data_IF_322365591739
#
_entry.id   IF_322365591739
#
_cell.length_a   1.000
_cell.length_b   1.000
_cell.length_c   1.000
_cell.angle_alpha   90.00
_cell.angle_beta   90.00
_cell.angle_gamma   90.00
#
_symmetry.space_group_name_H-M   'P 1'
#
loop_
_entity.id
_entity.type
_entity.pdbx_description
1 polymer ?
#
# COMPACT_ATOMS: atom_id res chain seq x y z
N UNK A 1 37.42 51.23 44.93
CA UNK A 1 36.34 50.27 44.45
C UNK A 1 37.04 49.75 42.99
N UNK A 2 37.41 48.84 42.85
CA UNK A 2 37.36 48.42 41.60
C UNK A 2 36.29 47.61 41.34
N UNK A 3 35.47 47.30 40.08
CA UNK A 3 34.35 46.73 39.60
C UNK A 3 34.24 45.35 39.18
N UNK A 4 34.22 44.11 39.76
CA UNK A 4 34.39 42.63 39.08
C UNK A 4 33.02 42.72 37.95
N UNK A 5 33.36 42.50 37.09
CA UNK A 5 32.82 41.90 36.06
C UNK A 5 32.30 40.32 35.91
N UNK A 6 30.84 40.32 36.55
CA UNK A 6 31.00 38.73 36.34
C UNK A 6 30.52 38.86 35.07
N UNK A 7 31.53 37.84 33.90
CA UNK A 7 31.10 37.05 32.77
C UNK A 7 29.83 35.49 33.15
N UNK A 8 28.67 36.03 33.17
CA UNK A 8 27.96 34.80 33.18
C UNK A 8 27.75 34.05 31.35
N UNK A 9 28.72 33.13 31.30
CA UNK A 9 28.38 32.38 30.57
C UNK A 9 27.55 30.93 30.74
N UNK A 10 26.53 31.65 29.27
CA UNK A 10 25.26 31.01 29.35
C UNK A 10 26.00 29.52 28.56
N UNK A 11 25.90 28.09 29.18
CA UNK A 11 26.32 27.47 27.83
C UNK A 11 24.83 26.94 27.16
N UNK A 12 24.65 27.09 26.61
CA UNK A 12 23.54 26.79 25.79
C UNK A 12 24.13 24.99 25.02
N UNK A 13 23.52 24.09 25.87
CA UNK A 13 22.88 22.69 25.48
C UNK A 13 22.43 22.82 24.69
N UNK A 14 22.64 22.76 23.23
CA UNK A 14 22.49 21.97 22.16
C UNK A 14 21.82 20.68 22.08
N UNK A 15 20.85 20.47 22.80
CA UNK A 15 20.34 19.02 22.65
C UNK A 15 19.91 18.78 20.79
N UNK A 16 20.79 17.75 20.42
CA UNK A 16 20.82 17.64 19.00
C UNK A 16 18.84 17.08 19.02
N UNK A 17 18.07 17.57 18.76
CA UNK A 17 16.74 17.38 18.27
C UNK A 17 16.63 16.34 16.94
N UNK A 18 17.37 15.12 17.42
CA UNK A 18 17.08 14.37 16.38
C UNK A 18 16.00 13.92 15.76
N UNK A 19 15.90 14.30 14.90
CA UNK A 19 14.31 14.14 14.32
C UNK A 19 14.45 12.18 13.59
N UNK A 20 13.91 11.72 14.13
CA UNK A 20 13.85 10.29 14.31
C UNK A 20 13.18 9.85 12.82
N UNK A 21 14.39 9.82 12.07
CA UNK A 21 14.36 9.64 10.93
C UNK A 21 13.97 7.48 10.53
N UNK A 22 13.09 7.41 9.49
CA UNK A 22 13.27 5.74 9.23
C UNK A 22 14.15 5.64 8.82
N UNK A 23 14.27 3.82 9.47
CA UNK A 23 15.41 3.56 9.35
C UNK A 23 15.17 2.52 9.77
N UNK A 24 16.15 1.28 8.92
CA UNK A 24 16.18 -0.55 9.22
C UNK A 24 16.50 -0.57 10.81
N UNK A 25 15.18 -1.51 11.09
CA UNK A 25 15.80 -2.08 12.90
C UNK A 25 15.62 -0.71 13.76
N UNK A 26 14.52 -0.06 13.35
CA UNK A 26 14.00 1.33 13.94
C UNK A 26 13.75 0.95 15.85
N UNK A 27 13.01 -0.74 15.60
CA UNK A 27 12.59 -1.07 16.86
C UNK A 27 13.42 -2.01 17.89
N UNK A 28 14.64 -2.22 17.03
CA UNK A 28 15.54 -2.89 17.60
C UNK A 28 16.09 -3.00 19.40
N UNK A 29 16.16 -1.55 19.41
CA UNK A 29 16.31 -1.19 21.29
C UNK A 29 14.55 -0.84 21.82
N UNK A 30 13.86 -0.98 21.21
CA UNK A 30 12.72 -0.45 21.61
C UNK A 30 10.89 -1.78 21.83
N UNK A 31 11.27 -2.32 20.24
CA UNK A 31 10.75 -3.63 20.67
C UNK A 31 11.48 -4.73 19.29
N UNK A 32 12.10 -5.37 19.94
CA UNK A 32 13.09 -6.27 19.17
C UNK A 32 12.46 -7.09 18.57
N UNK A 33 10.69 -7.59 19.23
CA UNK A 33 10.30 -9.00 18.64
C UNK A 33 9.22 -8.43 17.49
N UNK A 34 8.93 -7.26 17.37
CA UNK A 34 8.06 -6.35 16.67
C UNK A 34 7.87 -7.02 15.17
N UNK A 35 8.70 -6.73 14.12
CA UNK A 35 8.75 -8.00 12.61
C UNK A 35 8.38 -8.77 12.86
N UNK A 36 8.66 -9.51 14.12
CA UNK A 36 8.67 -11.20 13.85
C UNK A 36 7.08 -11.67 14.50
N UNK A 37 6.14 -10.56 15.61
CA UNK A 37 5.22 -10.27 15.75
C UNK A 37 4.36 -10.37 14.32
N UNK A 38 4.34 -9.08 13.83
CA UNK A 38 3.19 -8.64 12.58
C UNK A 38 3.48 -10.19 11.61
N UNK A 39 4.68 -10.62 11.34
CA UNK A 39 4.92 -11.68 10.64
C UNK A 39 4.28 -12.96 10.74
N UNK A 40 4.11 -13.18 12.15
CA UNK A 40 3.23 -14.09 12.97
C UNK A 40 1.79 -13.95 12.69
N UNK A 41 1.56 -12.90 12.67
CA UNK A 41 0.07 -12.92 12.26
C UNK A 41 -0.28 -12.25 11.02
N UNK A 42 0.58 -12.30 10.04
CA UNK A 42 0.14 -12.55 8.57
C UNK A 42 0.33 -13.69 8.38
N UNK A 43 0.97 -14.36 8.49
CA UNK A 43 1.32 -15.77 8.57
C UNK A 43 -0.01 -16.37 8.67
N UNK A 44 -0.32 -16.36 9.85
CA UNK A 44 -1.70 -17.23 10.47
C UNK A 44 -2.94 -16.62 9.49
N UNK A 45 -3.48 -15.62 8.95
CA UNK A 45 -4.18 -15.06 7.92
C UNK A 45 -4.18 -15.57 6.94
N UNK A 46 -2.92 -15.85 6.13
CA UNK A 46 -2.13 -16.09 4.89
C UNK A 46 -2.55 -17.48 4.39
N UNK A 47 -1.97 -18.16 5.42
CA UNK A 47 -2.29 -19.56 5.56
C UNK A 47 -3.84 -20.32 5.22
N UNK A 48 -4.50 -19.07 6.24
CA UNK A 48 -6.07 -19.63 6.20
C UNK A 48 -6.93 -19.15 4.82
N UNK A 49 -6.24 -17.73 4.34
CA UNK A 49 -6.94 -17.01 3.27
C UNK A 49 -5.66 -16.35 2.55
N UNK A 50 -5.33 -16.54 1.49
CA UNK A 50 -4.35 -16.29 0.37
C UNK A 50 -4.96 -15.16 -0.23
N UNK A 51 -5.71 -14.70 -0.19
CA UNK A 51 -6.61 -12.77 -0.38
C UNK A 51 -6.21 -12.09 0.10
N UNK A 52 -5.36 -12.10 1.35
CA UNK A 52 -4.91 -11.61 2.49
C UNK A 52 -3.45 -10.52 1.92
N UNK A 53 -2.96 -10.91 1.08
CA UNK A 53 -1.90 -10.63 0.00
C UNK A 53 -2.55 -9.57 -0.37
N UNK A 54 -3.27 -9.70 -1.06
CA UNK A 54 -3.93 -8.53 -1.96
C UNK A 54 -4.96 -7.47 -1.30
N UNK A 55 -5.49 -7.79 0.22
CA UNK A 55 -6.00 -7.03 0.85
C UNK A 55 -4.88 -5.67 1.29
N UNK A 56 -3.78 -6.28 2.06
CA UNK A 56 -2.74 -5.79 2.56
C UNK A 56 -1.72 -4.58 1.50
N UNK A 57 -1.70 -5.11 0.53
CA UNK A 57 -1.22 -4.03 -0.89
C UNK A 57 -2.45 -3.38 -0.99
N UNK A 58 -3.46 -3.48 -1.07
CA UNK A 58 -4.20 -2.18 -1.49
C UNK A 58 -4.52 -1.63 -0.45
N UNK A 59 -4.62 -1.78 0.60
CA UNK A 59 -4.77 -1.51 2.04
C UNK A 59 -3.79 -0.07 2.22
N UNK A 60 -2.46 -0.39 1.92
CA UNK A 60 -0.74 0.09 2.30
C UNK A 60 -0.79 1.22 1.10
N UNK A 61 -1.44 0.97 -0.47
CA UNK A 61 -1.52 2.06 -1.61
C UNK A 61 -2.43 2.53 -1.10
N UNK A 62 -3.72 2.40 -0.60
CA UNK A 62 -4.58 3.06 -0.33
C UNK A 62 -4.87 4.19 0.51
N UNK A 63 -4.26 4.13 1.78
CA UNK A 63 -3.22 4.88 3.19
C UNK A 63 -2.20 5.94 2.08
N UNK A 64 -1.56 5.36 1.81
CA UNK A 64 -0.04 6.19 1.45
C UNK A 64 -0.21 7.16 0.15
N UNK A 65 -1.20 6.95 -0.22
CA UNK A 65 -1.68 8.02 -1.78
C UNK A 65 -2.77 8.90 -1.37
N UNK A 66 -3.37 8.46 0.11
CA UNK A 66 -4.04 9.57 0.44
C UNK A 66 -3.02 10.33 1.49
N UNK A 67 -3.08 11.45 0.92
CA UNK A 67 -1.71 12.41 2.33
C UNK A 67 -0.70 11.67 2.34
N UNK A 68 -0.29 10.61 2.61
CA UNK A 68 0.75 9.66 2.70
C UNK A 68 0.58 8.49 3.79
N UNK A 69 1.60 7.60 4.18
CA UNK A 69 1.99 6.38 4.65
C UNK A 69 1.21 6.90 6.22
N UNK A 70 0.53 7.23 6.71
CA UNK A 70 0.39 7.53 7.88
C UNK A 70 -0.67 6.78 8.88
N UNK A 71 -1.48 6.11 8.29
CA UNK A 71 -2.70 4.76 9.13
C UNK A 71 -3.83 5.49 8.79
N UNK A 72 -3.75 6.91 8.53
CA UNK A 72 -5.19 7.34 8.47
C UNK A 72 -6.40 6.81 7.91
N UNK A 73 -6.36 5.92 7.05
CA UNK A 73 -7.12 4.67 6.48
C UNK A 73 -7.76 3.61 7.68
N UNK A 74 -7.16 3.15 8.53
CA UNK A 74 -7.31 2.82 9.65
C UNK A 74 -8.31 3.21 10.63
N UNK A 75 -8.79 4.56 10.45
CA UNK A 75 -9.86 5.05 11.54
C UNK A 75 -10.99 4.60 11.16
N UNK A 76 -11.99 4.53 12.22
CA UNK A 76 -13.18 4.03 12.29
C UNK A 76 -14.38 5.70 12.05
N UNK A 77 -14.96 5.65 11.20
CA UNK A 77 -16.41 6.74 11.45
C UNK A 77 -16.51 7.03 12.37
N UNK A 78 -16.68 8.00 13.84
CA UNK A 78 -17.77 8.29 14.51
C UNK A 78 -19.35 9.47 14.00
N UNK A 79 -19.89 9.45 14.71
CA UNK A 79 -21.03 10.40 14.09
C UNK A 79 -20.53 11.95 14.02
N UNK A 80 -20.01 12.29 14.47
CA UNK A 80 -19.52 13.64 14.94
C UNK A 80 -18.14 13.52 14.36
N UNK A 81 -16.92 12.59 13.59
CA UNK A 81 -16.30 12.30 12.61
C UNK A 81 -16.14 11.51 11.60
N UNK A 82 -16.13 11.69 10.66
CA UNK A 82 -16.29 11.09 9.64
C UNK A 82 -15.09 10.70 8.96
N UNK A 83 -14.35 9.60 8.47
CA UNK A 83 -13.14 9.05 8.41
C UNK A 83 -13.34 8.56 6.99
N UNK A 84 -11.91 8.63 5.99
CA UNK A 84 -11.96 8.06 4.85
C UNK A 84 -12.51 6.45 4.40
N UNK A 85 -12.07 5.82 5.89
CA UNK A 85 -12.38 4.49 5.72
C UNK A 85 -13.12 3.45 4.28
N UNK A 86 -14.24 4.05 4.46
CA UNK A 86 -15.47 3.45 3.65
C UNK A 86 -16.07 4.69 2.94
N UNK A 87 -15.48 5.21 2.29
CA UNK A 87 -15.73 6.27 1.06
C UNK A 87 -15.17 6.73 -0.11
N UNK A 88 -16.22 6.60 -1.52
CA UNK A 88 -15.53 6.58 -2.54
C UNK A 88 -14.49 5.07 -2.76
N UNK A 89 -13.49 5.20 -3.52
CA UNK A 89 -12.41 4.35 -3.81
C UNK A 89 -12.23 3.34 -2.37
N UNK A 90 -12.14 4.15 -1.40
CA UNK A 90 -11.91 3.15 0.02
C UNK A 90 -12.91 2.13 0.05
N UNK A 91 -14.02 1.98 -0.17
CA UNK A 91 -15.13 1.41 -0.49
C UNK A 91 -14.61 -0.22 -0.56
N UNK A 92 -14.62 -1.07 0.31
CA UNK A 92 -13.81 -2.73 0.20
C UNK A 92 -12.50 -2.84 -0.07
N UNK A 93 -11.95 -1.95 0.98
CA UNK A 93 -10.18 -2.23 1.33
C UNK A 93 -10.86 -3.31 2.47
N UNK A 94 -9.83 -4.10 2.78
CA UNK A 94 -9.87 -5.10 4.13
C UNK A 94 -8.95 -5.52 4.39
N UNK A 95 -8.93 -6.36 5.44
CA UNK A 95 -7.30 -7.21 6.30
C UNK A 95 -7.29 -5.97 7.43
N UNK A 96 -7.97 -5.01 8.08
CA UNK A 96 -8.11 -4.36 8.79
C UNK A 96 -7.69 -5.09 10.27
N UNK A 97 -8.70 -6.23 10.28
CA UNK A 97 -8.47 -7.00 11.42
C UNK A 97 -7.05 -7.42 11.54
N UNK A 98 -6.54 -7.64 10.70
CA UNK A 98 -4.98 -8.43 10.94
C UNK A 98 -3.99 -7.11 11.68
N UNK A 99 -4.21 -6.45 11.38
CA UNK A 99 -3.50 -4.90 11.81
C UNK A 99 -3.70 -4.79 12.99
N UNK A 100 -5.43 -4.95 13.56
CA UNK A 100 -5.81 -4.64 14.82
C UNK A 100 -4.94 -5.83 16.10
N UNK A 101 -5.20 -6.96 15.37
CA UNK A 101 -4.74 -8.48 15.47
C UNK A 101 -3.02 -7.76 16.02
N UNK A 102 -2.67 -7.64 15.09
CA UNK A 102 -1.25 -7.39 15.35
C UNK A 102 -0.56 -6.35 15.81
N UNK A 103 -2.07 -5.10 16.32
CA UNK A 103 -1.44 -4.32 17.08
C UNK A 103 -1.93 -4.57 18.74
N UNK A 104 -2.42 -5.40 19.13
CA UNK A 104 -2.97 -5.79 20.11
C UNK A 104 -1.74 -6.55 20.84
N UNK A 105 -1.31 -7.45 19.99
CA UNK A 105 -0.12 -8.31 20.07
C UNK A 105 1.39 -7.70 20.91
N UNK A 106 1.22 -6.60 19.86
CA UNK A 106 2.33 -5.38 19.89
C UNK A 106 2.31 -5.11 21.09
N UNK A 107 0.68 -3.91 21.43
CA UNK A 107 0.67 -3.36 22.66
C UNK A 107 0.66 -4.13 24.27
N UNK A 108 0.63 -5.75 24.16
CA UNK A 108 1.15 -6.71 25.10
C UNK A 108 2.49 -6.58 25.37
N UNK A 109 3.43 -6.52 24.48
CA UNK A 109 4.55 -6.98 24.52
C UNK A 109 5.81 -5.33 24.72
N UNK A 110 5.13 -4.22 23.75
CA UNK A 110 5.92 -2.95 23.86
C UNK A 110 4.66 -2.07 24.09
N UNK A 111 4.16 -1.78 24.83
CA UNK A 111 3.02 -0.70 25.03
C UNK A 111 3.40 0.38 24.02
N UNK A 112 2.80 1.07 23.65
CA UNK A 112 2.93 2.47 23.28
C UNK A 112 4.14 2.61 22.07
N UNK A 113 4.79 1.76 21.21
CA UNK A 113 6.07 1.84 20.90
C UNK A 113 5.95 1.94 19.44
N UNK A 114 5.13 0.67 18.55
CA UNK A 114 4.82 0.39 17.09
C UNK A 114 4.03 1.13 16.67
N UNK A 115 3.91 2.05 16.07
CA UNK A 115 2.80 2.53 15.06
C UNK A 115 2.07 1.78 14.14
N UNK A 116 0.70 1.95 13.76
CA UNK A 116 -0.19 1.27 13.05
C UNK A 116 0.37 1.28 11.81
N UNK A 117 1.11 2.78 11.41
CA UNK A 117 1.49 3.11 9.94
C UNK A 117 2.78 2.21 9.63
N UNK A 118 3.07 1.64 10.60
CA UNK A 118 4.17 0.68 10.71
C UNK A 118 4.23 -0.76 10.42
N UNK A 119 3.18 -1.00 11.00
CA UNK A 119 2.41 -2.28 11.04
C UNK A 119 1.74 -2.81 9.72
N UNK A 120 0.85 -1.53 9.04
CA UNK A 120 0.45 -1.75 7.82
C UNK A 120 1.76 -2.09 6.70
N UNK A 121 2.93 -1.55 7.35
CA UNK A 121 4.16 -1.48 6.01
C UNK A 121 4.65 -2.97 6.05
N UNK A 122 5.07 -3.40 7.18
CA UNK A 122 5.52 -4.69 7.54
C UNK A 122 4.73 -5.59 6.82
N UNK A 123 3.55 -5.70 7.75
CA UNK A 123 2.18 -6.36 7.16
C UNK A 123 2.32 -7.24 5.79
N UNK A 124 2.39 -5.73 4.71
CA UNK A 124 1.73 -5.95 3.11
C UNK A 124 3.58 -6.75 2.86
N UNK A 125 4.78 -6.08 2.88
CA UNK A 125 5.99 -6.78 2.64
C UNK A 125 5.79 -8.36 3.21
N UNK A 126 5.21 -8.45 4.32
CA UNK A 126 5.82 -9.78 4.78
C UNK A 126 4.70 -10.87 3.23
N UNK A 127 3.25 -10.34 3.91
CA UNK A 127 2.32 -10.88 2.70
C UNK A 127 2.77 -11.14 1.42
N UNK A 128 3.61 -10.12 0.61
CA UNK A 128 4.30 -9.85 -0.71
C UNK A 128 4.85 -11.47 -0.54
N UNK A 129 6.06 -11.48 0.52
CA UNK A 129 6.93 -12.94 0.38
C UNK A 129 6.26 -13.72 0.61
N UNK A 130 5.19 -14.06 1.24
CA UNK A 130 4.27 -15.59 1.68
C UNK A 130 3.79 -15.72 -0.18
N UNK A 131 3.50 -14.26 -0.78
CA UNK A 131 2.70 -14.80 -1.95
C UNK A 131 4.02 -15.15 -2.81
N UNK A 132 5.50 -15.59 -2.92
CA UNK A 132 6.18 -15.73 -3.62
C UNK A 132 6.70 -14.71 -4.75
N UNK A 133 6.13 -13.35 -3.78
CA UNK A 133 7.14 -11.96 -4.24
C UNK A 133 8.64 -12.02 -3.94
N UNK A 134 9.01 -10.10 -4.31
CA UNK A 134 9.98 -10.03 -3.97
C UNK A 134 10.71 -10.00 -2.38
N UNK A 135 11.34 -10.83 -1.59
CA UNK A 135 11.96 -10.10 -0.34
C UNK A 135 12.63 -8.62 -0.10
N UNK A 136 12.37 -7.80 0.49
CA UNK A 136 12.86 -6.67 1.04
C UNK A 136 12.95 -5.97 2.32
N UNK A 137 13.69 -5.33 2.87
CA UNK A 137 13.63 -4.35 3.81
C UNK A 137 12.64 -3.17 3.62
N UNK A 138 12.28 -2.99 4.71
CA UNK A 138 11.46 -1.91 5.00
C UNK A 138 12.07 -1.11 5.86
N UNK A 139 12.17 0.29 5.89
CA UNK A 139 12.61 0.99 6.50
C UNK A 139 11.40 1.20 7.75
N UNK A 140 11.66 1.44 8.72
CA UNK A 140 9.95 1.93 9.67
C UNK A 140 10.38 2.96 10.76
N UNK A 141 9.67 3.76 11.70
CA UNK A 141 9.62 4.63 12.42
C UNK A 141 8.59 5.49 11.93
N UNK A 142 7.86 5.36 11.28
CA UNK A 142 6.22 5.99 10.86
C UNK A 142 5.62 6.01 12.09
N UNK A 143 4.75 7.54 12.21
CA UNK A 143 3.89 7.97 13.36
C UNK A 143 2.75 7.61 12.38
N UNK A 144 1.36 7.63 13.62
CA UNK A 144 0.20 7.69 12.91
C UNK A 144 -0.41 9.00 12.52
N UNK A 145 -0.96 9.29 11.87
CA UNK A 145 -1.47 10.56 11.62
C UNK A 145 -2.83 11.00 12.54
N UNK A 146 -3.42 12.27 12.83
CA UNK A 146 -4.62 12.85 13.63
C UNK A 146 -5.21 13.30 12.72
N UNK A 147 -5.52 12.67 11.56
CA UNK A 147 -6.84 13.03 10.61
C UNK A 147 -6.91 12.41 9.41
N UNK A 148 -8.44 11.78 9.39
CA UNK A 148 -8.83 10.97 8.63
C UNK A 148 -9.99 11.63 7.63
N UNK A 149 -10.31 12.00 6.31
CA UNK A 149 -11.16 12.86 6.48
C UNK A 149 -11.91 12.43 4.34
N UNK A 150 -13.29 12.28 4.65
CA UNK A 150 -13.71 11.76 3.54
C UNK A 150 -13.22 12.91 2.23
N UNK A 151 -13.13 13.95 2.26
CA UNK A 151 -12.80 14.89 1.84
C UNK A 151 -11.16 14.93 0.94
N UNK A 152 -10.19 14.10 1.05
CA UNK A 152 -9.01 13.61 0.87
C UNK A 152 -9.16 12.53 -0.24
N UNK A 153 -9.87 11.77 -0.37
CA UNK A 153 -10.22 10.14 -1.07
C UNK A 153 -10.38 10.96 -2.62
N UNK A 154 -8.60 11.15 -3.28
CA UNK A 154 -9.37 11.33 -4.54
C UNK A 154 -8.37 11.04 -5.16
N UNK A 155 -8.58 9.36 -5.19
CA UNK A 155 -7.75 8.03 -5.86
C UNK A 155 -8.52 7.82 -7.01
N UNK A 156 -7.71 7.77 -8.26
CA UNK A 156 -8.06 7.49 -9.57
C UNK A 156 -9.16 6.05 -9.67
N UNK A 157 -9.93 5.98 -10.94
CA UNK A 157 -10.49 5.21 -11.48
C UNK A 157 -9.95 3.89 -12.23
N UNK A 158 -10.46 2.57 -12.53
CA UNK A 158 -9.53 1.94 -13.15
C UNK A 158 -10.15 2.17 -14.68
N UNK A 159 -10.71 3.00 -15.07
CA UNK A 159 -10.68 3.64 -16.27
C UNK A 159 -9.64 5.07 -16.99
N UNK A 160 -8.75 5.40 -15.89
CA UNK A 160 -8.31 6.10 -16.24
C UNK A 160 -7.32 6.22 -17.09
N UNK A 161 -6.89 7.35 -17.90
CA UNK A 161 -5.76 7.56 -18.64
C UNK A 161 -4.40 7.41 -18.28
N UNK A 162 -3.06 6.80 -19.44
CA UNK A 162 -2.13 6.54 -18.82
C UNK A 162 -1.62 8.34 -18.30
N UNK A 163 -1.78 8.79 -19.42
CA UNK A 163 -1.36 10.15 -18.72
C UNK A 163 -1.77 11.36 -18.02
N UNK A 164 -3.27 10.63 -16.95
CA UNK A 164 -3.45 10.78 -15.90
C UNK A 164 -2.58 10.21 -15.13
N UNK A 165 -2.14 8.80 -15.12
CA UNK A 165 -1.72 8.23 -14.41
C UNK A 165 -0.49 8.79 -13.73
N UNK A 166 0.35 9.08 -14.82
CA UNK A 166 2.18 9.22 -15.17
C UNK A 166 1.78 10.76 -14.23
N UNK A 167 0.89 11.69 -14.31
CA UNK A 167 0.74 13.02 -13.76
C UNK A 167 0.53 12.83 -12.24
N UNK A 168 -0.59 12.14 -11.81
CA UNK A 168 -0.54 11.84 -10.55
C UNK A 168 0.62 11.46 -9.88
N UNK A 169 0.99 9.77 -10.32
CA UNK A 169 2.38 9.35 -9.72
C UNK A 169 3.30 10.20 -9.58
N UNK A 170 3.69 11.01 -10.52
CA UNK A 170 4.51 12.10 -11.08
C UNK A 170 4.43 13.34 -9.84
N UNK A 171 3.25 13.65 -9.05
CA UNK A 171 2.77 14.66 -8.43
C UNK A 171 3.79 13.85 -6.79
N UNK A 172 3.28 12.61 -6.60
CA UNK A 172 3.91 12.13 -5.77
C UNK A 172 5.26 11.42 -5.63
N UNK A 173 6.36 12.24 -6.85
CA UNK A 173 7.67 11.83 -6.44
C UNK A 173 7.62 10.66 -7.76
N UNK A 174 6.80 10.19 -8.01
CA UNK A 174 7.22 8.52 -8.86
C UNK A 174 7.28 8.58 -10.52
N UNK A 175 8.45 7.58 -10.83
CA UNK A 175 8.82 8.23 -12.04
C UNK A 175 7.73 7.03 -13.09
N UNK A 176 7.73 6.81 -14.83
CA UNK A 176 6.69 5.91 -15.15
C UNK A 176 7.12 4.49 -14.40
N UNK A 177 8.32 4.26 -14.19
CA UNK A 177 8.50 2.88 -14.37
C UNK A 177 8.25 2.56 -12.83
N UNK A 178 8.15 2.96 -11.06
CA UNK A 178 7.67 2.62 -10.25
C UNK A 178 6.53 2.84 -10.30
N UNK A 179 5.81 3.91 -11.42
CA UNK A 179 3.97 3.94 -12.04
C UNK A 179 3.76 2.09 -12.67
N UNK A 180 4.36 2.00 -13.25
CA UNK A 180 3.95 0.65 -13.76
C UNK A 180 4.05 -0.87 -13.24
N UNK A 181 5.44 -0.70 -12.47
CA UNK A 181 5.82 -1.49 -11.12
C UNK A 181 4.47 -1.47 -10.04
N UNK A 182 3.99 -0.30 -9.47
CA UNK A 182 2.75 -0.46 -8.62
C UNK A 182 1.43 -1.03 -9.15
N UNK A 183 1.15 -0.35 -9.91
CA UNK A 183 -0.41 -1.21 -10.96
C UNK A 183 -0.29 -2.29 -11.08
N UNK A 184 0.62 -2.57 -11.79
CA UNK A 184 0.45 -3.97 -12.18
C UNK A 184 1.07 -4.84 -11.35
N UNK A 185 1.97 -4.55 -10.42
CA UNK A 185 2.39 -5.49 -9.21
C UNK A 185 1.58 -5.36 -7.88
N UNK A 186 0.59 -4.52 -8.57
CA UNK A 186 -0.26 -4.47 -7.16
C UNK A 186 -1.48 -5.41 -7.49
N UNK A 187 -1.62 -5.16 -8.74
CA UNK A 187 -2.93 -6.02 -9.90
C UNK A 187 -2.89 -7.49 -10.06
N UNK A 188 -1.79 -8.42 -10.04
CA UNK A 188 -1.49 -9.43 -10.05
C UNK A 188 -1.63 -10.79 -9.16
N UNK A 189 -2.02 -9.95 -8.01
CA UNK A 189 -3.15 -10.70 -6.92
C UNK A 189 -4.42 -10.00 -6.90
N UNK A 190 -5.41 -10.66 -6.34
CA UNK A 190 -6.77 -10.27 -5.58
C UNK A 190 -7.75 -10.41 -6.70
N UNK A 191 -8.57 -9.46 -6.67
CA UNK A 191 -10.14 -9.51 -7.41
C UNK A 191 -10.54 -8.22 -7.87
N UNK A 192 -11.12 -8.26 -8.94
CA UNK A 192 -11.89 -7.16 -9.24
C UNK A 192 -13.88 -7.24 -9.25
N UNK A 193 -14.44 -6.17 -9.19
CA UNK A 193 -15.95 -6.33 -9.26
C UNK A 193 -16.21 -6.43 -10.86
N UNK A 194 -17.01 -6.89 -11.70
CA UNK A 194 -17.30 -6.67 -12.79
C UNK A 194 -18.03 -5.12 -13.32
N UNK A 195 -18.86 -4.84 -12.31
CA UNK A 195 -18.82 -3.16 -12.60
C UNK A 195 -17.80 -2.65 -13.06
N UNK A 196 -16.39 -2.38 -12.72
CA UNK A 196 -15.15 -1.74 -12.50
C UNK A 196 -14.75 -2.23 -14.08
N UNK A 197 -15.26 -2.98 -14.92
CA UNK A 197 -14.44 -3.41 -15.83
C UNK A 197 -15.73 -3.84 -17.21
N UNK A 198 -16.64 -3.12 -17.25
CA UNK A 198 -17.75 -3.52 -18.32
C UNK A 198 -17.64 -2.71 -19.43
N UNK A 199 -16.46 -2.10 -19.47
CA UNK A 199 -16.31 -1.08 -20.35
C UNK A 199 -15.09 -2.03 -21.27
N UNK A 200 -14.37 -3.09 -20.67
CA UNK A 200 -13.29 -4.05 -21.18
C UNK A 200 -14.20 -5.64 -21.91
N UNK A 201 -15.46 -5.50 -20.97
CA UNK A 201 -15.87 -6.99 -21.63
C UNK A 201 -16.91 -6.51 -22.87
N UNK A 202 -16.88 -5.06 -23.13
CA UNK A 202 -17.30 -4.85 -24.31
C UNK A 202 -16.10 -4.06 -25.39
N UNK A 203 -15.17 -4.06 -25.01
CA UNK A 203 -13.82 -4.11 -26.23
C UNK A 203 -13.59 -5.48 -27.22
N UNK A 204 -13.75 -5.05 -27.61
CA UNK A 204 -13.69 -6.13 -29.45
C UNK A 204 -12.32 -6.67 -29.24
N UNK A 205 -10.94 -5.73 -28.90
CA UNK A 205 -9.86 -5.80 -28.55
C UNK A 205 -9.15 -7.20 -27.61
N UNK A 206 -10.30 -7.01 -26.21
CA UNK A 206 -10.42 -8.13 -25.43
C UNK A 206 -10.26 -9.52 -26.00
N UNK A 207 -9.44 -10.64 -25.60
CA UNK A 207 -8.68 -11.45 -25.48
C UNK A 207 -10.63 -12.29 -25.97
N UNK A 208 -10.96 -12.87 -27.01
CA UNK A 208 -12.10 -13.63 -27.19
C UNK A 208 -12.69 -14.87 -26.64
N UNK A 209 -11.50 -15.48 -25.67
CA UNK A 209 -12.10 -16.36 -25.06
C UNK A 209 -11.90 -16.19 -23.58
N UNK A 210 -11.52 -14.86 -23.41
CA UNK A 210 -11.13 -14.48 -21.90
C UNK A 210 -13.14 -13.61 -21.95
N UNK A 211 -12.84 -12.97 -22.98
CA UNK A 211 -14.51 -11.93 -22.55
C UNK A 211 -15.71 -12.96 -22.66
N UNK A 212 -15.64 -13.95 -23.50
CA UNK A 212 -16.46 -14.88 -23.37
C UNK A 212 -16.65 -15.38 -21.81
N UNK A 213 -15.30 -16.19 -21.35
CA UNK A 213 -15.78 -16.45 -19.43
C UNK A 213 -16.46 -15.22 -19.15
N UNK A 214 -15.57 -13.81 -19.08
CA UNK A 214 -16.08 -12.94 -18.38
C UNK A 214 -17.74 -12.13 -18.09
N UNK A 215 -18.32 -12.36 -19.47
CA UNK A 215 -19.27 -12.36 -19.93
C UNK A 215 -20.62 -13.17 -19.30
N UNK A 216 -19.85 -14.66 -18.37
CA UNK A 216 -20.66 -15.77 -18.04
C UNK A 216 -20.61 -14.93 -16.87
N UNK A 217 -19.34 -14.78 -16.38
CA UNK A 217 -18.97 -14.43 -14.59
C UNK A 217 -20.03 -13.65 -14.31
N UNK A 218 -19.89 -12.42 -14.95
CA UNK A 218 -21.01 -11.01 -14.78
C UNK A 218 -22.27 -11.21 -14.88
N UNK A 219 -22.82 -12.06 -14.45
CA UNK A 219 -23.90 -12.88 -14.59
C UNK A 219 -24.82 -12.62 -13.33
N UNK A 220 -24.58 -12.86 -12.19
CA UNK A 220 -24.61 -13.48 -11.22
C UNK A 220 -25.41 -11.73 -10.22
N UNK A 221 -26.42 -12.00 -9.58
CA UNK A 221 -26.46 -10.99 -8.76
C UNK A 221 -25.42 -10.38 -7.71
N UNK A 222 -25.46 -8.64 -7.23
CA UNK A 222 -24.65 -8.76 -6.44
C UNK A 222 -23.14 -8.58 -6.70
N UNK A 223 -23.01 -7.56 -7.76
CA UNK A 223 -21.61 -7.32 -8.37
C UNK A 223 -20.81 -8.72 -8.27
N UNK A 224 -20.81 -9.31 -9.16
CA UNK A 224 -19.56 -10.33 -9.13
C UNK A 224 -18.35 -9.98 -8.88
N UNK A 225 -17.70 -11.00 -8.76
CA UNK A 225 -15.83 -10.50 -8.86
C UNK A 225 -15.40 -11.72 -9.10
N UNK A 226 -14.36 -11.35 -9.93
CA UNK A 226 -13.35 -11.75 -10.92
C UNK A 226 -11.76 -11.79 -10.44
N UNK A 227 -10.88 -13.07 -10.36
CA UNK A 227 -9.38 -12.60 -9.84
C UNK A 227 -8.87 -11.49 -11.32
N UNK A 228 -8.12 -10.88 -10.63
CA UNK A 228 -7.21 -9.81 -11.42
C UNK A 228 -6.21 -10.22 -12.62
N UNK A 229 -5.40 -11.70 -11.90
CA UNK A 229 -4.89 -12.32 -12.68
C UNK A 229 -5.63 -14.00 -12.91
N UNK A 230 -5.26 -13.82 -14.56
CA UNK A 230 -6.83 -15.31 -14.68
C UNK A 230 -5.77 -16.86 -14.58
N UNK A 231 -4.29 -16.55 -14.50
CA UNK A 231 -3.64 -17.93 -14.36
C UNK A 231 -3.03 -17.81 -13.16
N UNK A 232 -2.45 -17.49 -12.33
CA UNK A 232 -1.66 -16.97 -10.84
C UNK A 232 -2.13 -16.54 -9.57
N UNK A 233 -3.50 -16.17 -9.59
CA UNK A 233 -4.36 -15.12 -8.88
C UNK A 233 -3.89 -15.27 -7.54
N UNK A 234 -2.59 -15.79 -6.42
CA UNK A 234 -2.23 -16.02 -5.73
C UNK A 234 -1.24 -15.60 -5.43
N UNK A 235 -0.05 -15.56 -7.01
CA UNK A 235 1.44 -15.15 -6.43
C UNK A 235 1.57 -13.97 -7.01
N UNK A 236 2.62 -13.24 -6.44
CA UNK A 236 2.95 -11.98 -6.34
C UNK A 236 4.30 -12.65 -7.99
N UNK A 237 4.04 -12.39 -8.94
CA UNK A 237 4.93 -12.62 -10.17
C UNK A 237 4.55 -11.64 -10.92
N UNK A 238 4.82 -11.95 -12.18
CA UNK A 238 5.28 -11.23 -13.58
C UNK A 238 3.96 -11.50 -14.48
N UNK A 239 2.80 -12.09 -14.11
CA UNK A 239 2.27 -13.08 -15.05
C UNK A 239 0.84 -11.75 -15.65
N UNK A 240 0.82 -11.07 -14.76
CA UNK A 240 -0.32 -9.61 -15.01
C UNK A 240 0.07 -9.20 -15.86
N UNK A 241 1.68 -8.71 -16.53
CA UNK A 241 2.34 -8.08 -17.83
C UNK A 241 2.12 -8.74 -18.96
N UNK A 242 2.40 -10.46 -18.79
CA UNK A 242 1.81 -11.44 -20.04
C UNK A 242 0.67 -11.06 -20.40
N UNK A 243 -0.44 -11.22 -19.03
CA UNK A 243 -1.95 -11.20 -19.73
C UNK A 243 -2.11 -10.07 -20.52
N UNK A 244 -1.29 -8.88 -19.56
CA UNK A 244 -1.50 -7.43 -21.09
C UNK A 244 -0.91 -7.52 -22.26
N UNK A 245 -0.15 -8.03 -22.76
CA UNK A 245 0.77 -8.46 -23.66
C UNK A 245 -0.43 -9.52 -24.64
N UNK A 246 -0.90 -10.42 -24.17
CA UNK A 246 -2.07 -11.26 -24.75
C UNK A 246 -3.75 -10.73 -24.49
N UNK A 247 -3.78 -9.14 -24.35
CA UNK A 247 -4.58 -8.73 -24.28
C UNK A 247 -5.63 -9.23 -23.39
N UNK A 248 -5.51 -9.65 -22.37
CA UNK A 248 -5.98 -10.67 -21.25
C UNK A 248 -6.30 -9.82 -20.11
N UNK A 249 -5.89 -8.89 -19.94
CA UNK A 249 -5.59 -8.04 -18.14
C UNK A 249 -7.03 -7.52 -18.31
N UNK A 250 -7.32 -7.36 -17.23
CA UNK A 250 -8.80 -7.33 -16.71
C UNK A 250 -9.79 -5.80 -16.54
N UNK A 251 -8.66 -4.75 -15.82
CA UNK A 251 -9.12 -3.52 -15.68
C UNK A 251 -8.25 -2.57 -17.29
N UNK A 252 -9.30 -1.97 -17.77
CA UNK A 252 -8.86 -1.12 -18.12
C UNK A 252 -7.48 0.09 -18.69
N UNK A 253 -7.10 0.59 -16.90
CA UNK A 253 -5.51 0.84 -16.81
C UNK A 253 -4.60 -0.16 -17.14
N UNK A 254 -4.80 -1.02 -16.58
CA UNK A 254 -3.38 -2.16 -17.27
C UNK A 254 -4.03 -2.37 -18.45
N UNK A 255 -4.99 -2.58 -19.34
CA UNK A 255 -4.87 -2.89 -20.85
C UNK A 255 -4.33 -1.55 -21.88
N UNK A 256 -4.57 -0.43 -20.78
CA UNK A 256 -3.65 0.81 -21.60
C UNK A 256 -2.44 0.85 -21.11
N UNK A 257 -1.95 0.41 -20.12
CA UNK A 257 -0.45 0.21 -20.00
C UNK A 257 0.31 -0.34 -21.02
N UNK A 258 0.06 -1.46 -21.43
CA UNK A 258 0.75 -2.16 -22.96
C UNK A 258 0.31 -1.40 -24.00
N UNK A 259 -0.59 -0.66 -24.28
CA UNK A 259 -0.93 0.20 -25.75
C UNK A 259 -0.19 1.63 -25.77
N UNK A 260 -0.04 1.68 -24.68
CA UNK A 260 0.45 3.50 -24.74
C UNK A 260 1.95 3.07 -24.94
N UNK A 261 2.80 4.18 -25.89
CA UNK A 261 3.91 4.03 -26.15
C UNK A 261 4.97 4.47 -24.88
N UNK A 262 4.05 5.40 -24.16
CA UNK A 262 5.33 5.73 -22.64
C UNK A 262 5.52 4.60 -22.00
N UNK A 263 4.78 3.67 -22.07
CA UNK A 263 4.83 2.26 -21.15
C UNK A 263 4.93 1.10 -21.17
N UNK A 264 4.85 1.09 -22.83
CA UNK A 264 4.30 -0.04 -23.32
C UNK A 264 5.66 -1.33 -23.73
N UNK A 265 7.26 -0.65 -23.40
CA UNK A 265 8.26 -1.00 -22.95
C UNK A 265 8.69 -1.88 -21.87
N UNK A 266 7.99 -1.28 -21.10
CA UNK A 266 8.42 -1.06 -19.84
C UNK A 266 7.63 -2.45 -19.33
N UNK A 267 6.39 -2.43 -19.78
CA UNK A 267 5.29 -3.71 -19.51
C UNK A 267 6.22 -5.09 -20.20
N UNK A 268 6.83 -4.74 -21.38
CA UNK A 268 6.95 -5.91 -22.32
C UNK A 268 8.19 -6.91 -21.59
N UNK A 269 8.87 -5.83 -20.54
CA UNK A 269 10.02 -6.13 -20.16
C UNK A 269 10.06 -6.85 -18.82
N UNK A 270 9.03 -6.34 -18.01
CA UNK A 270 8.26 -6.67 -16.69
C UNK A 270 7.60 -8.51 -17.63
N UNK A 271 7.09 -8.33 -18.57
CA UNK A 271 6.48 -9.70 -18.67
C UNK A 271 7.50 -11.18 -19.09
N UNK A 272 8.75 -10.42 -20.03
CA UNK A 272 9.85 -10.91 -20.30
C UNK A 272 10.79 -11.43 -19.42
N UNK A 273 10.89 -10.76 -18.33
CA UNK A 273 11.70 -10.96 -16.93
C UNK A 273 11.17 -10.87 -15.66
N UNK A 274 10.58 -11.80 -15.15
CA UNK A 274 10.34 -11.59 -13.60
C UNK A 274 11.04 -11.26 -12.53
N UNK A 275 12.72 -11.42 -12.63
CA UNK A 275 13.36 -10.91 -11.94
C UNK A 275 13.18 -9.58 -12.29
N UNK A 276 13.52 -9.06 -12.99
CA UNK A 276 12.90 -7.18 -12.92
C UNK A 276 11.94 -6.70 -12.64
N UNK A 277 10.57 -7.44 -12.87
CA UNK A 277 9.64 -7.25 -12.38
C UNK A 277 9.83 -6.90 -10.52
N UNK A 278 10.20 -7.82 -10.40
CA UNK A 278 10.12 -8.04 -8.89
C UNK A 278 11.38 -7.06 -7.96
N UNK A 279 12.58 -6.65 -8.55
CA UNK A 279 13.54 -5.91 -8.30
C UNK A 279 12.46 -4.68 -8.40
N UNK A 280 12.02 -4.31 -9.77
CA UNK A 280 11.63 -2.72 -9.67
C UNK A 280 9.80 -2.59 -8.60
N UNK A 281 9.40 -3.83 -8.26
CA UNK A 281 7.98 -4.21 -7.79
C UNK A 281 8.90 -3.58 -6.15
N UNK A 282 9.94 -4.61 -5.63
CA UNK A 282 10.41 -4.48 -4.44
C UNK A 282 10.43 -2.51 -4.21
N UNK A 283 11.22 -1.88 -5.24
CA UNK A 283 11.77 -0.90 -4.83
C UNK A 283 10.94 0.57 -4.95
N UNK A 284 9.58 -0.05 -6.03
CA UNK A 284 8.57 0.44 -5.90
C UNK A 284 7.44 0.52 -4.85
N UNK A 285 7.97 -0.77 -4.11
CA UNK A 285 7.12 -0.76 -2.44
C UNK A 285 7.94 -0.07 -1.52
N UNK A 286 9.09 0.13 -1.52
CA UNK A 286 9.65 0.79 -0.53
C UNK A 286 9.75 2.17 -0.56
N UNK A 287 9.78 3.15 -1.73
CA UNK A 287 9.23 4.52 -2.20
C UNK A 287 7.90 4.84 -2.20
N UNK A 288 6.83 3.83 -2.25
CA UNK A 288 5.64 3.87 -1.61
C UNK A 288 5.01 4.23 -0.45
N UNK A 289 5.90 3.13 0.76
CA UNK A 289 6.01 3.13 2.20
C UNK A 289 6.58 4.48 2.37
N UNK A 290 7.12 5.44 1.97
CA UNK A 290 7.73 6.44 2.57
C UNK A 290 7.12 7.91 1.63
N UNK A 291 5.99 7.64 0.99
CA UNK A 291 5.26 9.09 0.82
C UNK A 291 4.38 9.26 2.39
N UNK A 292 4.91 10.92 2.42
CA UNK A 292 4.00 11.59 3.49
C UNK A 292 4.27 11.51 5.00
N UNK A 293 5.37 10.24 5.13
CA UNK A 293 5.32 9.58 6.59
C UNK A 293 5.61 10.90 7.85
N UNK A 294 4.95 10.65 8.68
CA UNK A 294 5.09 11.41 9.82
C UNK A 294 6.06 10.90 10.83
N UNK A 295 6.78 11.46 11.58
CA UNK A 295 8.30 11.14 12.19
C UNK A 295 8.62 11.97 13.24
N UNK A 296 9.44 11.64 14.19
CA UNK A 296 9.82 12.35 15.38
C UNK A 296 8.22 12.15 16.60
N UNK A 297 8.18 13.84 16.92
CA UNK A 297 6.92 14.32 16.83
C UNK A 297 5.83 14.52 16.59
N UNK A 298 5.79 14.49 14.67
CA UNK A 298 4.57 14.49 14.44
C UNK A 298 3.43 13.19 14.26
N UNK A 299 3.06 13.50 14.81
CA UNK A 299 1.46 12.52 15.07
C UNK A 299 1.71 11.99 16.50
N UNK A 300 1.51 10.23 16.46
CA UNK A 300 0.88 9.63 17.90
C UNK A 300 1.78 7.95 17.31
N UNK A 301 1.44 7.25 18.44
CA UNK A 301 1.44 6.00 18.55
C UNK A 301 0.15 5.60 19.30
N UNK A 302 -0.91 5.11 18.26
CA UNK A 302 -2.35 4.95 18.49
C UNK A 302 -2.16 3.74 19.29
N UNK A 303 -2.59 3.60 20.33
CA UNK A 303 -2.80 1.89 20.89
C UNK A 303 -3.77 1.22 20.71
N UNK A 304 -5.09 1.85 19.85
CA UNK A 304 -6.09 1.39 18.76
C UNK A 304 -6.06 1.66 17.70
N UNK A 305 -5.71 0.88 16.30
CA UNK A 305 -5.30 1.58 15.06
C UNK A 305 -6.94 2.18 14.51
N UNK A 306 -8.15 1.95 14.83
CA UNK A 306 -9.19 2.33 15.02
C UNK A 306 -9.75 3.87 15.62
N UNK A 307 -8.89 4.40 15.87
CA UNK A 307 -9.08 5.19 16.89
C UNK A 307 -8.05 6.55 17.16
N UNK A 308 -8.13 7.41 17.31
CA UNK A 308 -6.70 8.39 17.72
C UNK A 308 -6.77 8.32 18.92
N UNK A 309 -6.06 8.47 19.58
CA UNK A 309 -5.29 8.53 21.40
C UNK A 309 -6.25 9.96 21.58
N UNK A 310 -6.60 9.67 23.06
CA UNK A 310 -7.50 10.39 24.13
C UNK A 310 -6.98 11.27 24.12
#
# INVERSE_FOLDING_TARGET
MRAIAAWFFIFCYLVPSVFAQLRHGFYDGTCPPAESIVGRVVFNHWDRNRTVTAALLRMQFHDCVVRGCDASLLIDPTTERPSEKSVGRNAGVRGFEIIDEAKKELELVCPKTVSCADIVTIATRDSIALAGGPKFKVRTGRRDGLRSNPSDVKLLGPTVSVATSIKAFKSIGFNVSTMVALIGGGHTVGVAHCSLFQDRIKDPKMDSKLRAKLKKSCRGPNDPSVFMDQNTPFRVDNEIYRQMIQQRAILRIDDNLIRDGSTRSIVSDFAYNNKLFKESFAEAMQKMGEIGVLTGDSGEIRTNCRAFNN
#
